data_IF_740325501750
#
_entry.id   IF_740325501750
#
_cell.length_a   1.000
_cell.length_b   1.000
_cell.length_c   1.000
_cell.angle_alpha   90.00
_cell.angle_beta   90.00
_cell.angle_gamma   90.00
#
_symmetry.space_group_name_H-M   'P 1'
#
loop_
_entity.id
_entity.type
_entity.pdbx_description
1 polymer ?
#
# COMPACT_ATOMS: atom_id res chain seq x y z
N UNK A 1 36.28 -2.08 -2.50
CA UNK A 1 35.40 -2.21 -1.20
C UNK A 1 34.59 -3.56 -0.95
N UNK A 2 34.93 -3.89 -0.53
CA UNK A 2 33.98 -5.60 -0.62
C UNK A 2 32.60 -5.20 0.15
N UNK A 3 31.67 -4.99 -0.96
CA UNK A 3 30.24 -5.44 -0.88
C UNK A 3 30.24 -6.40 -0.15
N UNK A 4 28.99 -6.03 0.87
CA UNK A 4 28.16 -7.52 1.39
C UNK A 4 26.71 -7.23 1.78
N UNK A 5 25.95 -7.96 0.90
CA UNK A 5 24.68 -7.50 1.32
C UNK A 5 24.12 -8.66 2.36
N UNK A 6 23.40 -8.27 3.73
CA UNK A 6 22.55 -9.36 4.73
C UNK A 6 21.75 -9.89 3.91
N UNK A 7 21.28 -11.17 3.58
CA UNK A 7 20.48 -11.83 2.49
C UNK A 7 19.38 -12.50 4.18
N UNK A 8 19.85 -13.26 5.38
CA UNK A 8 19.29 -13.24 5.94
C UNK A 8 19.88 -13.61 7.60
N UNK A 9 18.66 -13.13 8.71
CA UNK A 9 19.61 -13.18 10.30
C UNK A 9 18.55 -13.78 11.11
N UNK A 10 19.08 -14.83 11.70
CA UNK A 10 17.97 -15.71 12.74
C UNK A 10 19.03 -16.45 13.19
N UNK A 11 17.74 -17.55 14.23
CA UNK A 11 18.86 -18.57 15.27
C UNK A 11 18.60 -19.88 14.02
N UNK A 12 19.51 -20.57 14.48
CA UNK A 12 19.66 -22.29 13.80
C UNK A 12 19.94 -23.06 14.87
N UNK A 13 19.73 -24.37 14.70
CA UNK A 13 19.71 -25.31 16.15
C UNK A 13 20.77 -26.39 15.45
N UNK A 14 21.87 -26.44 16.36
CA UNK A 14 23.17 -27.50 15.98
C UNK A 14 22.67 -29.23 16.78
N UNK A 15 22.41 -29.96 16.55
CA UNK A 15 22.03 -31.11 16.93
C UNK A 15 23.24 -31.77 18.01
N UNK A 16 23.72 -31.67 18.83
CA UNK A 16 24.52 -32.24 19.92
C UNK A 16 24.34 -34.03 20.41
N UNK A 17 23.00 -33.98 20.83
CA UNK A 17 22.71 -35.68 20.95
C UNK A 17 21.22 -35.77 20.08
N UNK A 18 21.00 -37.05 19.65
CA UNK A 18 19.75 -37.48 19.24
C UNK A 18 18.88 -38.27 20.14
N UNK A 19 17.81 -38.43 20.03
CA UNK A 19 16.95 -38.96 20.81
C UNK A 19 17.21 -40.25 21.36
N UNK A 20 17.60 -40.58 22.71
CA UNK A 20 17.29 -42.02 23.19
C UNK A 20 15.85 -42.47 23.65
N UNK A 21 16.19 -43.53 24.76
CA UNK A 21 14.61 -44.19 25.16
C UNK A 21 14.46 -43.42 26.38
N UNK A 22 15.28 -42.66 27.25
CA UNK A 22 15.10 -41.97 28.04
C UNK A 22 15.46 -40.08 28.42
N UNK A 23 15.88 -39.91 27.24
CA UNK A 23 15.93 -38.14 26.99
C UNK A 23 15.41 -38.04 25.38
N UNK A 24 15.05 -36.81 25.19
CA UNK A 24 14.78 -35.68 24.36
C UNK A 24 16.14 -35.55 23.66
N UNK A 25 16.04 -35.48 22.20
CA UNK A 25 17.09 -34.83 21.41
C UNK A 25 17.67 -33.38 22.52
N UNK A 26 19.23 -32.93 22.24
CA UNK A 26 19.56 -31.98 22.67
C UNK A 26 20.18 -30.90 21.41
N UNK A 27 19.76 -29.56 21.54
CA UNK A 27 20.22 -28.89 20.63
C UNK A 27 20.80 -27.85 21.18
N UNK A 28 22.40 -27.45 20.59
CA UNK A 28 23.02 -25.97 20.86
C UNK A 28 22.28 -24.82 19.97
N UNK A 29 21.67 -23.60 20.19
CA UNK A 29 21.26 -22.49 19.96
C UNK A 29 22.44 -21.68 19.59
N UNK A 30 22.98 -21.58 18.18
CA UNK A 30 23.30 -20.80 17.75
C UNK A 30 23.01 -19.51 16.55
N UNK A 31 23.72 -18.28 16.82
CA UNK A 31 23.55 -17.40 15.93
C UNK A 31 23.69 -17.42 13.99
N UNK A 32 22.50 -17.72 13.62
CA UNK A 32 22.76 -17.87 11.84
C UNK A 32 22.42 -16.96 11.29
N UNK A 33 23.52 -16.10 10.22
CA UNK A 33 23.70 -15.09 9.25
C UNK A 33 23.66 -15.32 7.81
N UNK A 34 23.24 -15.13 6.95
CA UNK A 34 23.88 -15.38 5.42
C UNK A 34 23.97 -14.20 4.47
N UNK A 35 24.77 -13.84 3.61
CA UNK A 35 25.68 -12.76 3.30
C UNK A 35 25.79 -13.29 2.05
N UNK A 36 25.59 -12.29 1.13
CA UNK A 36 26.46 -12.13 -0.32
C UNK A 36 27.19 -11.49 -0.63
N UNK A 37 28.40 -12.16 -0.40
CA UNK A 37 30.03 -11.35 -0.68
C UNK A 37 30.86 -11.51 -1.60
N UNK A 38 31.32 -10.51 -2.33
CA UNK A 38 32.28 -10.60 -2.83
C UNK A 38 33.86 -10.29 -2.35
N UNK A 39 34.89 -11.52 -3.01
CA UNK A 39 35.98 -12.03 -2.67
C UNK A 39 36.97 -11.18 -3.46
N UNK A 40 38.32 -11.44 -3.24
CA UNK A 40 39.37 -10.52 -4.45
C UNK A 40 39.38 -11.59 -5.20
N UNK A 41 39.67 -12.77 -4.63
CA UNK A 41 39.81 -14.11 -6.00
C UNK A 41 38.63 -14.62 -6.96
N UNK A 42 37.14 -14.27 -6.35
CA UNK A 42 36.79 -14.76 -7.35
C UNK A 42 35.62 -13.56 -7.81
N UNK A 43 34.78 -13.44 -9.37
CA UNK A 43 34.47 -12.62 -10.13
C UNK A 43 32.65 -12.41 -9.37
N UNK A 44 32.36 -13.83 -9.30
CA UNK A 44 31.34 -13.66 -8.98
C UNK A 44 30.62 -13.43 -7.34
N UNK A 45 29.66 -13.09 -6.74
CA UNK A 45 29.34 -12.97 -5.21
C UNK A 45 29.11 -14.74 -5.06
N UNK A 46 29.72 -14.90 -3.51
CA UNK A 46 29.69 -15.61 -3.22
C UNK A 46 28.62 -15.98 -1.34
N UNK A 47 27.95 -17.18 -1.84
CA UNK A 47 26.56 -17.25 -0.55
C UNK A 47 27.85 -17.61 0.84
N UNK A 48 27.74 -16.43 2.33
CA UNK A 48 28.94 -16.33 3.14
C UNK A 48 27.53 -17.08 4.21
N UNK A 49 27.61 -18.32 4.73
CA UNK A 49 26.85 -18.59 6.26
C UNK A 49 28.01 -18.19 7.31
N UNK A 50 27.62 -17.62 7.97
CA UNK A 50 27.92 -17.55 9.20
C UNK A 50 26.89 -17.95 10.54
N UNK A 51 27.78 -19.28 11.08
CA UNK A 51 27.14 -19.76 12.38
C UNK A 51 28.04 -19.72 13.53
N UNK A 52 27.37 -18.84 14.42
CA UNK A 52 28.32 -18.63 15.91
C UNK A 52 29.49 -18.05 15.50
N UNK A 53 30.33 -18.35 15.68
CA UNK A 53 31.64 -17.62 15.08
C UNK A 53 32.27 -18.20 14.15
N UNK A 54 31.67 -18.71 13.55
CA UNK A 54 32.49 -20.02 12.57
C UNK A 54 31.70 -19.11 11.12
N UNK A 55 32.62 -19.02 9.75
CA UNK A 55 32.16 -18.54 8.55
C UNK A 55 32.30 -19.70 7.20
N UNK A 56 31.48 -20.19 6.68
CA UNK A 56 31.23 -21.04 5.89
C UNK A 56 30.90 -20.38 4.36
N UNK A 57 31.64 -21.05 3.29
CA UNK A 57 31.23 -20.71 2.40
C UNK A 57 30.26 -22.13 1.39
N UNK A 58 28.90 -21.23 1.25
CA UNK A 58 28.07 -22.71 0.87
C UNK A 58 28.08 -22.89 -0.41
N UNK A 59 27.72 -24.59 -0.99
CA UNK A 59 28.07 -24.40 -2.33
C UNK A 59 26.75 -25.56 -2.59
N UNK A 60 26.34 -26.22 -1.35
CA UNK A 60 24.93 -27.01 -2.06
C UNK A 60 23.44 -26.41 -0.77
N UNK A 61 22.53 -27.10 -0.59
CA UNK A 61 21.57 -26.31 0.53
C UNK A 61 20.62 -27.01 -0.21
N UNK A 62 19.89 -28.46 0.84
CA UNK A 62 18.59 -28.70 0.45
C UNK A 62 18.05 -29.10 1.68
N UNK A 63 16.45 -29.43 1.58
CA UNK A 63 15.83 -30.06 2.93
C UNK A 63 16.41 -31.16 2.87
N UNK A 64 16.11 -31.68 4.19
CA UNK A 64 16.39 -33.21 4.86
C UNK A 64 15.25 -33.51 5.93
N UNK A 65 15.21 -34.83 5.82
CA UNK A 65 14.36 -35.05 7.07
C UNK A 65 14.58 -35.28 8.68
N UNK A 66 13.99 -34.73 8.99
CA UNK A 66 14.41 -34.08 10.70
C UNK A 66 14.27 -35.13 11.61
N UNK A 67 13.42 -35.91 11.66
CA UNK A 67 13.19 -37.23 12.42
C UNK A 67 13.81 -38.46 12.21
N UNK A 68 14.48 -38.73 11.04
CA UNK A 68 15.42 -39.15 10.41
C UNK A 68 16.83 -39.47 11.67
N UNK A 69 17.14 -37.74 11.82
CA UNK A 69 18.52 -37.70 12.41
C UNK A 69 18.36 -37.38 13.81
N UNK A 70 17.07 -36.70 14.18
CA UNK A 70 16.91 -36.26 15.81
C UNK A 70 16.39 -37.37 16.21
N UNK A 71 15.57 -38.70 15.71
CA UNK A 71 15.24 -39.61 16.59
C UNK A 71 13.65 -39.29 16.90
N UNK A 72 13.50 -38.05 16.59
CA UNK A 72 11.94 -37.50 17.13
C UNK A 72 11.03 -37.31 15.96
N UNK A 73 10.02 -38.36 16.21
CA UNK A 73 8.49 -38.30 15.11
C UNK A 73 8.13 -37.34 15.37
N UNK A 74 8.12 -36.28 16.61
CA UNK A 74 7.17 -35.42 16.18
C UNK A 74 7.85 -33.49 15.73
N UNK A 75 8.70 -34.09 14.75
CA UNK A 75 8.99 -32.91 13.89
C UNK A 75 9.06 -31.11 14.79
N UNK A 76 9.65 -31.73 15.67
CA UNK A 76 9.73 -29.82 16.14
C UNK A 76 10.48 -28.93 15.80
N UNK A 77 11.57 -29.45 15.12
CA UNK A 77 12.23 -28.74 14.13
C UNK A 77 12.81 -29.27 12.80
N UNK A 78 13.07 -28.54 11.67
CA UNK A 78 13.26 -28.73 10.62
C UNK A 78 14.62 -28.80 10.25
N UNK A 79 15.07 -29.57 9.18
CA UNK A 79 16.42 -29.87 9.21
C UNK A 79 16.52 -29.33 7.60
N UNK A 80 18.35 -28.96 7.58
CA UNK A 80 18.79 -28.38 6.91
C UNK A 80 20.16 -29.25 6.65
N UNK A 81 20.10 -29.31 5.29
CA UNK A 81 21.77 -30.28 5.09
C UNK A 81 22.08 -29.17 3.80
N UNK A 82 23.69 -28.84 4.19
CA UNK A 82 24.36 -28.06 3.87
C UNK A 82 25.65 -29.12 3.04
N UNK A 83 26.09 -28.49 2.30
CA UNK A 83 27.32 -28.79 1.55
C UNK A 83 28.23 -27.53 2.12
N UNK A 84 29.44 -27.41 2.70
CA UNK A 84 29.74 -26.29 2.89
C UNK A 84 31.65 -26.41 2.82
N UNK A 85 32.28 -25.07 3.02
CA UNK A 85 33.43 -25.59 3.26
C UNK A 85 33.91 -24.05 4.22
N UNK A 86 34.79 -24.40 5.27
CA UNK A 86 34.93 -23.20 5.83
C UNK A 86 35.55 -22.00 5.25
N UNK A 87 35.79 -20.74 5.51
CA UNK A 87 35.97 -19.66 5.04
C UNK A 87 37.69 -19.36 5.15
N UNK A 88 38.04 -19.36 6.32
CA UNK A 88 39.17 -19.73 7.04
C UNK A 88 40.04 -20.72 5.81
N UNK A 89 39.36 -21.58 5.74
CA UNK A 89 40.20 -23.01 4.80
C UNK A 89 40.16 -23.00 3.73
N UNK A 90 39.32 -21.96 3.01
CA UNK A 90 39.15 -21.52 1.48
C UNK A 90 40.34 -21.11 1.24
N UNK A 91 40.34 -19.78 2.47
CA UNK A 91 41.57 -18.28 2.50
C UNK A 91 43.07 -19.05 2.21
N UNK A 92 42.83 -20.23 2.82
CA UNK A 92 44.55 -20.45 3.22
C UNK A 92 44.37 -21.83 1.68
N UNK A 93 43.64 -22.36 1.21
CA UNK A 93 43.41 -22.86 0.13
C UNK A 93 43.66 -22.24 -0.98
N UNK A 94 43.13 -21.07 -1.09
CA UNK A 94 43.78 -20.23 -2.15
C UNK A 94 45.30 -19.67 -1.73
N UNK A 95 45.25 -19.45 -0.58
CA UNK A 95 46.73 -18.57 -0.86
C UNK A 95 47.96 -19.66 -0.74
N UNK A 96 47.83 -20.92 -0.48
CA UNK A 96 48.83 -21.94 -0.72
C UNK A 96 48.69 -22.51 -2.12
N UNK A 97 47.56 -22.42 -3.00
CA UNK A 97 47.28 -23.59 -4.30
C UNK A 97 46.73 -24.71 -3.83
N UNK A 98 46.49 -24.87 -2.76
CA UNK A 98 45.59 -26.49 -2.32
C UNK A 98 44.05 -26.50 -2.48
N UNK A 99 43.97 -27.57 -2.44
CA UNK A 99 41.96 -27.89 -2.27
C UNK A 99 41.38 -27.71 -1.07
N UNK A 100 40.12 -26.66 -0.94
CA UNK A 100 39.48 -26.33 -0.05
C UNK A 100 38.83 -27.41 0.70
N UNK A 101 39.24 -27.80 1.81
CA UNK A 101 38.11 -28.85 2.57
C UNK A 101 36.49 -29.07 2.80
N UNK A 102 36.32 -30.13 1.93
CA UNK A 102 34.33 -29.79 2.18
C UNK A 102 33.53 -30.79 2.99
N UNK A 103 32.82 -30.08 3.63
CA UNK A 103 32.39 -30.68 4.73
C UNK A 103 30.87 -31.19 4.88
N UNK A 104 29.92 -30.99 5.41
CA UNK A 104 28.44 -31.53 5.12
C UNK A 104 28.15 -31.20 6.84
N UNK A 105 27.21 -29.89 6.93
CA UNK A 105 26.66 -29.50 7.74
C UNK A 105 25.32 -29.87 8.19
N UNK A 106 24.67 -30.22 8.85
CA UNK A 106 23.19 -30.28 9.75
C UNK A 106 22.46 -29.14 10.37
N UNK A 107 21.60 -28.49 9.94
CA UNK A 107 21.39 -27.27 10.70
C UNK A 107 19.86 -27.26 10.91
N UNK A 108 19.32 -27.38 11.90
CA UNK A 108 17.90 -27.00 12.21
C UNK A 108 17.39 -25.95 12.61
N UNK A 109 16.25 -25.60 12.31
CA UNK A 109 15.07 -24.44 12.48
C UNK A 109 13.75 -24.83 13.01
N UNK A 110 13.13 -23.91 13.55
CA UNK A 110 11.59 -24.38 14.23
C UNK A 110 10.48 -24.03 12.98
N UNK A 111 10.64 -23.67 12.12
CA UNK A 111 9.28 -23.49 11.17
C UNK A 111 9.96 -24.03 10.07
N UNK A 112 8.73 -24.58 9.01
CA UNK A 112 8.89 -25.12 7.48
C UNK A 112 9.01 -23.56 6.92
N UNK A 113 8.35 -22.58 7.12
CA UNK A 113 8.64 -21.24 6.24
C UNK A 113 9.90 -20.97 6.67
N UNK A 114 10.44 -20.23 7.82
CA UNK A 114 11.45 -20.36 8.01
C UNK A 114 12.56 -20.77 7.27
N UNK A 115 12.69 -22.39 7.18
CA UNK A 115 13.65 -23.01 6.40
C UNK A 115 13.68 -23.11 5.12
N UNK A 116 12.47 -23.11 4.24
CA UNK A 116 12.07 -22.26 2.83
C UNK A 116 12.76 -21.24 2.88
N UNK A 117 12.79 -20.04 3.37
CA UNK A 117 13.49 -18.73 3.42
C UNK A 117 14.77 -19.03 3.37
N UNK A 118 15.07 -19.49 4.33
CA UNK A 118 16.91 -20.02 4.61
C UNK A 118 17.20 -20.35 3.27
N UNK A 119 16.94 -21.52 2.37
CA UNK A 119 17.21 -22.12 1.29
C UNK A 119 17.12 -21.51 0.21
N UNK A 120 16.18 -20.37 -0.20
CA UNK A 120 15.89 -19.17 -0.95
C UNK A 120 17.40 -18.03 -0.94
N UNK A 121 17.30 -17.59 0.43
CA UNK A 121 18.61 -17.33 0.68
C UNK A 121 20.05 -18.40 0.13
N UNK A 122 20.40 -19.14 0.74
CA UNK A 122 21.51 -20.41 0.18
C UNK A 122 21.61 -20.00 -1.27
N UNK A 123 20.39 -20.96 -1.87
CA UNK A 123 20.47 -20.83 -3.40
C UNK A 123 21.00 -19.47 -4.26
N UNK A 124 21.14 -18.08 -3.68
CA UNK A 124 21.52 -17.15 -4.12
C UNK A 124 20.18 -16.62 -4.78
N UNK A 125 19.13 -17.46 -5.02
CA UNK A 125 17.85 -16.54 -5.46
C UNK A 125 17.95 -15.61 -4.54
N UNK A 126 17.96 -14.49 -5.21
CA UNK A 126 17.97 -12.57 -4.79
C UNK A 126 16.72 -13.05 -3.93
N UNK A 127 16.91 -12.72 -2.37
CA UNK A 127 15.96 -12.80 -1.74
C UNK A 127 14.50 -11.21 -1.63
N UNK A 128 14.56 -11.04 -2.85
CA UNK A 128 13.42 -10.41 -3.11
C UNK A 128 11.98 -10.80 -2.40
N UNK A 129 11.83 -10.67 -1.24
CA UNK A 129 10.63 -11.58 -0.76
C UNK A 129 9.52 -11.26 -1.79
N UNK A 130 8.93 -12.17 -2.48
CA UNK A 130 8.05 -11.49 -3.45
C UNK A 130 6.95 -11.06 -2.87
N UNK A 131 6.45 -10.70 -1.47
CA UNK A 131 5.40 -9.96 -1.33
C UNK A 131 6.16 -8.62 -1.39
N UNK A 132 7.17 -8.24 -1.35
CA UNK A 132 7.95 -6.90 -1.73
C UNK A 132 7.63 -6.29 -2.90
N UNK A 133 8.27 -7.32 -3.84
CA UNK A 133 8.20 -7.06 -5.42
C UNK A 133 6.63 -7.07 -5.58
N UNK A 134 5.94 -6.80 -5.39
CA UNK A 134 4.34 -7.29 -5.26
C UNK A 134 3.86 -6.16 -4.73
N UNK A 135 4.51 -5.59 -3.46
CA UNK A 135 3.77 -3.97 -2.91
C UNK A 135 4.72 -3.31 -4.09
N UNK A 136 5.93 -3.02 -4.39
CA UNK A 136 6.45 -2.33 -4.82
C UNK A 136 5.60 -2.19 -6.19
N UNK A 137 5.23 -3.41 -6.93
CA UNK A 137 4.61 -3.14 -7.88
C UNK A 137 3.10 -1.69 -7.78
N UNK A 138 2.85 -2.68 -6.46
CA UNK A 138 1.30 -2.29 -6.16
C UNK A 138 1.16 -0.45 -6.13
N UNK A 139 2.18 -0.02 -5.37
CA UNK A 139 2.51 1.29 -5.27
C UNK A 139 2.54 1.96 -6.56
N UNK A 140 3.87 1.41 -7.33
CA UNK A 140 4.21 1.97 -8.57
C UNK A 140 2.56 1.96 -9.61
N UNK A 141 2.00 0.90 -9.57
CA UNK A 141 0.88 1.15 -10.44
C UNK A 141 -0.34 2.24 -9.73
N UNK A 142 -0.31 2.42 -8.51
CA UNK A 142 -1.07 3.30 -7.86
C UNK A 142 -1.01 4.66 -8.37
N UNK A 143 0.79 5.10 -7.95
CA UNK A 143 1.23 6.23 -8.17
C UNK A 143 0.78 6.71 -9.96
N UNK A 144 0.81 5.67 -10.71
CA UNK A 144 0.58 5.70 -12.28
C UNK A 144 -1.32 6.15 -12.11
N UNK A 145 -1.49 5.52 -11.73
CA UNK A 145 -3.59 5.86 -11.79
C UNK A 145 -3.56 7.12 -10.78
N UNK A 146 -2.68 7.61 -9.76
CA UNK A 146 -2.68 9.09 -9.32
C UNK A 146 -2.25 10.29 -10.52
N UNK A 147 -1.29 9.68 -11.18
CA UNK A 147 -0.45 10.56 -12.07
C UNK A 147 -1.44 10.69 -13.23
N UNK A 148 -2.77 10.00 -13.91
CA UNK A 148 -3.54 9.92 -14.98
C UNK A 148 -4.30 10.69 -14.88
N UNK A 149 -4.40 11.95 -16.35
CA UNK A 149 -4.96 12.63 -16.73
C UNK A 149 -6.41 12.05 -17.55
N UNK A 150 -6.54 10.83 -17.67
CA UNK A 150 -8.39 10.22 -18.14
C UNK A 150 -8.48 9.30 -16.68
N UNK A 151 -10.01 9.67 -16.65
CA UNK A 151 -10.35 8.71 -15.71
C UNK A 151 -10.51 7.53 -15.99
N UNK A 152 -10.93 7.43 -17.56
CA UNK A 152 -11.78 5.79 -17.47
C UNK A 152 -9.42 4.74 -17.33
N UNK A 153 -9.05 5.30 -17.36
CA UNK A 153 -7.18 4.65 -17.60
C UNK A 153 -6.95 4.13 -16.16
N UNK A 154 -7.32 5.72 -15.11
CA UNK A 154 -7.27 5.74 -14.09
C UNK A 154 -8.12 4.60 -13.02
N UNK A 155 -9.31 4.46 -13.28
CA UNK A 155 -10.13 3.51 -12.85
C UNK A 155 -9.51 2.24 -13.11
N UNK A 156 -9.20 1.21 -14.27
CA UNK A 156 -8.20 0.07 -14.92
C UNK A 156 -7.01 -0.09 -13.92
N UNK A 157 -6.27 1.40 -13.68
CA UNK A 157 -4.91 1.44 -12.50
C UNK A 157 -5.25 0.66 -11.27
N UNK A 158 -6.26 1.76 -10.78
CA UNK A 158 -6.72 1.35 -9.23
C UNK A 158 -7.46 0.33 -8.65
N UNK A 159 -8.01 -0.32 -9.97
CA UNK A 159 -8.66 -2.33 -9.77
C UNK A 159 -7.58 -3.20 -10.12
N UNK A 160 -6.74 -2.53 -11.23
CA UNK A 160 -5.03 -3.82 -11.18
C UNK A 160 -3.88 -3.41 -9.37
N UNK A 161 -4.00 -2.16 -9.22
CA UNK A 161 -3.48 -1.76 -7.95
C UNK A 161 -4.27 -2.64 -6.72
N UNK A 162 -5.39 -2.46 -6.53
CA UNK A 162 -6.17 -3.43 -5.69
C UNK A 162 -5.89 -5.03 -5.52
N UNK A 163 -5.92 -5.44 -7.22
CA UNK A 163 -5.79 -7.05 -7.70
C UNK A 163 -4.16 -7.33 -6.63
N UNK A 164 -3.30 -6.37 -7.26
CA UNK A 164 -1.70 -6.56 -6.95
C UNK A 164 -1.67 -6.71 -5.16
N UNK A 165 -2.68 -5.80 -4.36
CA UNK A 165 -2.30 -5.80 -3.22
C UNK A 165 -3.13 -6.58 -2.34
N UNK A 166 -4.49 -7.58 -2.71
CA UNK A 166 -4.79 -8.66 -2.57
C UNK A 166 -3.60 -9.74 -2.67
N UNK A 167 -2.78 -9.73 -3.60
CA UNK A 167 -1.86 -11.04 -4.02
C UNK A 167 -0.98 -10.64 -3.15
N UNK A 168 -0.42 -9.71 -2.44
CA UNK A 168 0.43 -9.21 -1.66
C UNK A 168 0.30 -9.37 -0.13
N UNK A 169 -1.43 -9.19 -0.34
CA UNK A 169 -1.39 -9.77 1.41
C UNK A 169 -1.91 -11.28 1.93
N UNK A 170 -1.78 -12.27 1.09
CA UNK A 170 -1.75 -13.55 1.07
C UNK A 170 -0.29 -13.94 1.36
N UNK A 171 0.38 -13.39 0.98
CA UNK A 171 2.19 -13.67 1.44
C UNK A 171 2.30 -12.97 2.73
N UNK A 172 1.58 -12.18 2.98
CA UNK A 172 2.12 -11.90 4.76
C UNK A 172 1.69 -12.21 5.84
N UNK A 173 2.54 -12.59 6.71
CA UNK A 173 2.61 -13.30 8.02
C UNK A 173 1.72 -12.31 9.11
N UNK A 174 2.29 -11.49 9.05
CA UNK A 174 2.19 -10.18 10.12
C UNK A 174 0.13 -9.92 9.92
N UNK A 175 -0.08 -9.70 10.76
CA UNK A 175 -2.30 -9.30 11.15
C UNK A 175 -2.16 -8.02 11.08
N UNK A 176 -1.42 -6.79 11.58
CA UNK A 176 -1.44 -5.50 11.36
C UNK A 176 -0.99 -4.73 10.04
N UNK A 177 -0.24 -6.02 9.27
CA UNK A 177 0.20 -5.41 8.21
C UNK A 177 -0.98 -5.42 7.05
N UNK A 178 -1.88 -6.77 6.98
CA UNK A 178 -2.67 -7.72 6.50
C UNK A 178 -3.66 -6.86 6.80
N UNK A 179 -4.18 -6.21 8.13
CA UNK A 179 -5.55 -4.88 8.30
C UNK A 179 -4.84 -3.98 7.83
N UNK A 180 -3.63 -3.63 7.38
CA UNK A 180 -3.38 -2.31 6.63
C UNK A 180 -3.76 -1.98 5.67
N UNK A 181 -3.22 -3.16 4.99
CA UNK A 181 -3.87 -3.61 3.64
C UNK A 181 -5.24 -3.93 2.97
N UNK A 182 -5.77 -4.40 3.91
CA UNK A 182 -7.12 -4.59 3.86
C UNK A 182 -7.82 -3.01 3.73
N UNK A 183 -7.48 -1.84 5.13
CA UNK A 183 -8.10 -1.06 4.74
C UNK A 183 -7.78 -0.13 3.84
N UNK A 184 -6.32 0.05 2.88
CA UNK A 184 -6.01 0.88 2.04
C UNK A 184 -6.82 -0.13 0.68
N UNK A 185 -6.91 -1.28 0.93
CA UNK A 185 -8.28 -1.83 -0.63
C UNK A 185 -9.44 -1.26 -0.23
N UNK A 186 -9.86 -1.37 0.29
CA UNK A 186 -11.18 -0.82 1.19
C UNK A 186 -11.35 1.03 0.68
N UNK A 187 -10.13 1.61 0.81
CA UNK A 187 -10.55 3.33 0.37
C UNK A 187 -10.31 2.98 -1.37
N UNK A 188 -8.81 2.42 -2.42
CA UNK A 188 -9.43 2.21 -3.60
C UNK A 188 -10.69 2.16 -4.03
N UNK A 189 -11.53 0.67 -3.27
CA UNK A 189 -12.53 0.66 -3.51
C UNK A 189 -13.38 1.80 -3.61
N UNK A 190 -13.58 2.55 -2.73
CA UNK A 190 -14.23 3.85 -2.65
C UNK A 190 -13.84 4.78 -3.83
N UNK A 191 -12.82 5.26 -4.43
CA UNK A 191 -12.40 5.96 -5.07
C UNK A 191 -12.38 5.28 -6.24
N UNK A 192 -12.70 4.24 -6.44
CA UNK A 192 -13.12 3.56 -7.67
C UNK A 192 -14.20 3.95 -8.18
N UNK A 193 -15.41 3.62 -7.13
CA UNK A 193 -16.69 3.67 -7.13
C UNK A 193 -17.05 5.47 -7.18
N UNK A 194 -16.01 6.56 -6.68
CA UNK A 194 -16.24 7.84 -6.93
C UNK A 194 -16.26 8.29 -8.14
N UNK A 195 -14.78 8.01 -8.77
CA UNK A 195 -14.65 8.32 -10.21
C UNK A 195 -15.54 7.18 -11.16
N UNK A 196 -16.22 6.40 -10.98
CA UNK A 196 -17.14 5.28 -11.91
C UNK A 196 -18.25 6.45 -11.43
N UNK A 197 -19.04 7.46 -10.65
CA UNK A 197 -19.75 8.11 -10.40
C UNK A 197 -20.27 8.88 -11.41
N UNK A 198 -18.45 9.98 -11.27
CA UNK A 198 -18.31 10.95 -11.95
C UNK A 198 -18.30 10.79 -13.15
N UNK A 199 -17.96 9.85 -13.95
CA UNK A 199 -18.13 9.19 -15.16
C UNK A 199 -19.31 9.56 -15.34
N UNK A 200 -20.19 8.42 -14.98
CA UNK A 200 -21.78 8.02 -15.07
C UNK A 200 -22.42 9.73 -14.98
N UNK A 201 -21.91 10.81 -14.14
CA UNK A 201 -23.16 11.62 -13.89
C UNK A 201 -22.33 12.78 -15.54
N UNK A 202 -21.75 12.65 -15.54
CA UNK A 202 -20.80 12.94 -16.95
C UNK A 202 -21.55 12.82 -18.27
N UNK A 203 -21.64 11.77 -18.13
CA UNK A 203 -22.58 11.31 -19.63
C UNK A 203 -23.69 11.17 -19.15
N UNK A 204 -24.40 11.65 -17.98
CA UNK A 204 -26.00 11.60 -17.99
C UNK A 204 -26.23 13.19 -18.39
N UNK A 205 -25.39 14.34 -17.99
CA UNK A 205 -25.36 15.36 -18.02
C UNK A 205 -25.29 16.00 -20.07
N UNK A 206 -24.74 14.89 -20.51
CA UNK A 206 -24.40 14.81 -21.94
C UNK A 206 -25.41 13.92 -22.57
N UNK A 207 -26.16 13.02 -22.01
CA UNK A 207 -27.66 12.19 -22.61
C UNK A 207 -28.54 12.84 -22.21
N UNK A 208 -28.83 13.83 -21.09
CA UNK A 208 -29.86 14.31 -20.51
C UNK A 208 -30.34 14.77 -22.19
N UNK A 209 -31.58 14.71 -22.52
CA UNK A 209 -32.38 15.25 -23.73
C UNK A 209 -32.80 16.42 -23.07
N UNK A 210 -32.22 17.75 -24.10
CA UNK A 210 -32.53 19.15 -24.09
C UNK A 210 -34.17 18.90 -23.80
N UNK A 211 -34.11 19.14 -22.96
CA UNK A 211 -36.20 19.63 -22.21
C UNK A 211 -36.41 20.83 -22.96
N UNK A 212 -36.90 21.09 -24.64
CA UNK A 212 -37.52 22.15 -24.94
C UNK A 212 -37.05 22.45 -26.31
N UNK A 213 -37.76 22.04 -27.66
CA UNK A 213 -37.51 22.55 -28.56
C UNK A 213 -37.21 24.47 -28.45
N UNK A 214 -36.16 25.14 -28.50
CA UNK A 214 -35.46 26.37 -28.57
C UNK A 214 -36.12 26.82 -29.47
N UNK A 215 -36.27 26.72 -30.69
CA UNK A 215 -37.32 27.10 -31.69
C UNK A 215 -38.48 27.33 -31.13
N UNK A 216 -39.83 26.61 -30.12
CA UNK A 216 -40.79 26.60 -29.52
C UNK A 216 -40.92 27.96 -28.69
N UNK A 217 -39.90 28.09 -28.00
CA UNK A 217 -39.65 28.93 -27.00
C UNK A 217 -39.37 30.39 -27.77
N UNK A 218 -38.61 30.14 -29.07
CA UNK A 218 -38.46 31.75 -29.55
C UNK A 218 -39.64 31.82 -30.56
N UNK A 219 -40.66 30.69 -31.03
CA UNK A 219 -42.21 31.23 -31.40
C UNK A 219 -42.87 32.13 -30.38
N UNK A 220 -42.83 31.40 -29.09
CA UNK A 220 -43.63 31.88 -28.09
C UNK A 220 -43.16 33.54 -27.83
N UNK A 221 -42.03 33.35 -27.83
CA UNK A 221 -41.35 34.77 -27.58
C UNK A 221 -41.78 36.02 -28.35
N UNK A 222 -41.87 35.50 -29.62
CA UNK A 222 -42.20 36.29 -30.87
C UNK A 222 -43.60 36.78 -30.95
N UNK A 223 -44.27 35.61 -30.33
CA UNK A 223 -45.80 35.86 -30.05
C UNK A 223 -46.29 36.62 -29.44
N UNK A 224 -45.34 36.78 -27.91
CA UNK A 224 -45.47 37.43 -26.92
C UNK A 224 -44.77 39.18 -27.40
N UNK A 225 -43.96 39.21 -28.15
CA UNK A 225 -43.61 40.42 -28.58
C UNK A 225 -44.67 41.28 -29.29
N UNK A 226 -45.22 40.46 -30.25
CA UNK A 226 -46.15 40.74 -31.15
C UNK A 226 -47.64 41.18 -30.73
N UNK A 227 -48.17 40.87 -29.23
CA UNK A 227 -49.44 41.29 -28.42
C UNK A 227 -48.65 42.49 -27.72
N UNK A 228 -47.62 42.37 -27.47
CA UNK A 228 -47.19 43.87 -26.85
C UNK A 228 -47.13 45.15 -27.91
N UNK A 229 -46.83 44.33 -29.25
CA UNK A 229 -46.62 45.69 -30.30
C UNK A 229 -47.91 46.17 -30.67
N UNK A 230 -49.40 45.03 -30.59
CA UNK A 230 -50.46 45.36 -30.87
C UNK A 230 -51.06 45.81 -29.60
N UNK A 231 -50.77 45.73 -28.38
CA UNK A 231 -51.31 46.50 -27.30
C UNK A 231 -50.90 47.87 -26.62
N UNK A 232 -50.01 48.43 -27.35
CA UNK A 232 -49.61 49.90 -27.76
C UNK A 232 -50.67 50.92 -28.17
N UNK A 233 -51.61 50.64 -28.97
CA UNK A 233 -52.61 51.31 -29.93
C UNK A 233 -53.26 51.84 -29.22
N UNK A 234 -53.92 50.93 -28.12
CA UNK A 234 -54.93 51.62 -26.72
C UNK A 234 -54.77 51.19 -25.47
N UNK A 235 -53.96 52.47 -25.02
CA UNK A 235 -54.00 52.52 -24.01
C UNK A 235 -53.80 54.05 -22.95
N UNK A 236 -54.76 54.70 -22.85
CA UNK A 236 -54.51 56.32 -22.11
C UNK A 236 -53.47 55.97 -21.46
N UNK A 237 -52.95 58.19 -21.35
CA UNK A 237 -52.01 58.26 -21.11
C UNK A 237 -51.80 59.06 -19.60
N UNK A 238 -51.82 57.71 -18.47
CA UNK A 238 -51.91 57.71 -17.11
C UNK A 238 -50.80 57.21 -16.00
N UNK A 239 -49.76 56.37 -16.47
CA UNK A 239 -48.53 55.84 -15.49
C UNK A 239 -47.16 56.11 -15.94
N UNK A 240 -46.55 57.64 -16.43
CA UNK A 240 -45.33 57.65 -16.83
C UNK A 240 -44.69 58.64 -15.56
N UNK A 241 -45.35 58.73 -14.74
CA UNK A 241 -45.16 60.10 -13.61
C UNK A 241 -44.80 59.46 -12.21
N UNK A 242 -44.89 57.30 -12.23
CA UNK A 242 -44.94 56.69 -11.16
C UNK A 242 -43.36 56.32 -11.26
N UNK A 243 -42.63 55.95 -12.58
CA UNK A 243 -41.27 55.26 -12.68
C UNK A 243 -40.34 56.33 -12.90
N UNK A 244 -40.32 57.42 -13.37
CA UNK A 244 -39.54 58.51 -13.01
C UNK A 244 -39.48 59.50 -11.95
N UNK A 245 -40.28 59.07 -10.26
CA UNK A 245 -39.86 59.38 -9.40
C UNK A 245 -39.77 58.33 -8.28
N UNK A 246 -39.64 57.25 -9.22
CA UNK A 246 -38.94 55.33 -8.53
C UNK A 246 -37.21 55.79 -8.98
N UNK A 247 -37.49 56.19 -10.32
CA UNK A 247 -35.47 56.06 -10.27
C UNK A 247 -34.83 57.53 -9.70
N UNK A 248 -36.00 58.57 -9.61
CA UNK A 248 -35.21 59.61 -8.87
C UNK A 248 -34.92 59.01 -7.15
N UNK A 249 -35.53 58.70 -6.85
CA UNK A 249 -35.26 57.78 -5.54
C UNK A 249 -33.97 57.11 -5.21
N UNK A 250 -33.84 56.36 -6.31
CA UNK A 250 -32.80 55.43 -5.96
C UNK A 250 -31.04 55.70 -6.23
N UNK A 251 -31.31 57.12 -6.70
CA UNK A 251 -29.73 57.67 -6.90
C UNK A 251 -29.25 58.74 -6.46
N UNK A 252 -30.03 59.12 -5.33
CA UNK A 252 -29.20 60.13 -4.07
C UNK A 252 -29.69 59.25 -2.25
N UNK A 253 -29.12 58.69 -1.99
CA UNK A 253 -28.41 59.13 -1.08
C UNK A 253 -27.37 58.18 -0.39
N UNK A 254 -26.10 58.82 0.13
CA UNK A 254 -24.67 57.99 0.54
C UNK A 254 -25.33 57.72 1.80
N UNK A 255 -25.03 56.08 1.86
CA UNK A 255 -24.36 55.50 2.70
C UNK A 255 -23.08 55.68 3.45
N UNK A 256 -22.62 56.55 4.12
CA UNK A 256 -21.99 57.24 5.06
C UNK A 256 -22.08 56.22 6.72
N UNK A 257 -21.07 56.05 7.26
CA UNK A 257 -20.73 54.79 8.29
C UNK A 257 -21.25 54.85 9.22
N UNK A 258 -21.62 53.49 9.56
CA UNK A 258 -22.71 53.36 10.61
C UNK A 258 -22.38 53.78 12.21
N UNK A 259 -22.66 54.67 13.22
CA UNK A 259 -22.59 54.56 14.67
C UNK A 259 -23.36 54.06 15.54
N UNK A 260 -22.04 53.60 16.61
CA UNK A 260 -22.79 52.51 17.17
C UNK A 260 -23.63 52.42 18.24
N UNK A 261 -24.46 51.62 19.52
CA UNK A 261 -24.61 51.23 20.52
C UNK A 261 -25.79 51.17 20.92
N UNK A 262 -25.82 50.27 21.90
CA UNK A 262 -26.71 49.81 23.64
C UNK A 262 -28.16 50.47 22.99
N UNK A 263 -29.03 49.63 23.96
CA UNK A 263 -29.20 48.51 25.15
C UNK A 263 -30.93 48.53 25.94
N UNK A 264 -31.16 47.34 26.22
CA UNK A 264 -32.13 47.56 27.26
C UNK A 264 -33.40 46.77 26.86
N UNK A 265 -34.43 45.85 27.62
CA UNK A 265 -34.60 45.29 28.29
C UNK A 265 -35.52 44.53 28.35
N UNK A 266 -35.59 43.55 29.30
CA UNK A 266 -36.15 42.81 30.05
C UNK A 266 -37.52 41.70 29.51
N UNK A 267 -37.40 40.47 30.05
CA UNK A 267 -38.24 39.83 30.10
C UNK A 267 -38.40 38.11 29.55
N UNK A 268 -38.10 37.14 30.32
CA UNK A 268 -38.28 37.11 31.96
C UNK A 268 -39.05 35.69 31.84
N UNK A 269 -38.16 34.47 32.76
CA UNK A 269 -38.57 33.48 32.99
C UNK A 269 -37.96 32.41 33.62
N UNK A 270 -38.00 32.14 35.10
CA UNK A 270 -37.22 30.87 35.44
C UNK A 270 -37.22 29.84 35.49
N UNK A 271 -36.84 28.71 35.47
CA UNK A 271 -36.77 27.68 36.25
C UNK A 271 -35.42 26.68 36.87
N UNK A 272 -35.38 26.76 38.60
CA UNK A 272 -34.97 26.11 39.28
C UNK A 272 -34.31 24.66 38.86
N UNK A 273 -33.36 23.94 39.72
CA UNK A 273 -32.32 24.33 40.78
C UNK A 273 -32.18 23.05 41.22
N UNK A 274 -30.66 23.20 42.23
CA UNK A 274 -30.24 21.95 43.05
C UNK A 274 -29.66 20.82 42.44
N UNK A 275 -28.57 20.21 42.78
CA UNK A 275 -27.90 19.77 43.49
C UNK A 275 -27.03 18.75 44.48
N UNK A 276 -26.26 18.33 44.44
CA UNK A 276 -25.63 17.29 45.28
C UNK A 276 -24.28 16.47 44.19
#
# INVERSE_FOLDING_TARGET
MASSSLLFQGIAWLLLEAKTTFYSPRYSQESLCVRSQVFPFWKRPQIVLQLGHTEYIVLNSGPADAAKRSGDQKEAKKLLHLTVRPLDDVKRAQLYQTAARTQVLQVFVDAELTRERLLRCLSGEEAVDPGKKLLDKAFATLERAQNSRDLETAIKLYEEAERVFWEAEKLLTDDRSREFLRARRADLQRTVRGLEKEIKSAADVATSPLPMDLSARLEELRRFAAQQDGAQVEAQPGNRTDLTARLAALKNEKAGPAPPFEGGERGGSHYWAGGG
#
